data_IF_671863415264
#
_entry.id   IF_671863415264
#
_cell.length_a   1.000
_cell.length_b   1.000
_cell.length_c   1.000
_cell.angle_alpha   90.00
_cell.angle_beta   90.00
_cell.angle_gamma   90.00
#
_symmetry.space_group_name_H-M   'P 1'
#
loop_
_entity.id
_entity.type
_entity.pdbx_description
1 polymer ?
#
# COMPACT_ATOMS: atom_id res chain seq x y z
N UNK A 1 1.16 31.54 0.42
CA UNK A 1 1.27 30.26 -0.91
C UNK A 1 2.17 28.94 -0.39
N UNK A 2 1.65 28.10 0.49
CA UNK A 2 2.25 27.23 0.69
C UNK A 2 3.40 26.23 -0.11
N UNK A 3 4.47 26.74 -0.13
CA UNK A 3 5.60 26.05 -1.07
C UNK A 3 5.38 24.58 -1.10
N UNK A 4 4.79 23.64 -1.85
CA UNK A 4 5.34 22.17 -1.55
C UNK A 4 6.82 21.44 -1.81
N UNK A 5 7.26 21.01 -0.45
CA UNK A 5 8.38 21.20 -0.48
C UNK A 5 8.64 19.86 -1.51
N UNK A 6 9.83 20.09 -2.19
CA UNK A 6 10.06 18.68 -3.24
C UNK A 6 9.96 17.62 -2.71
N UNK A 7 8.95 16.83 -2.98
CA UNK A 7 8.63 15.47 -2.52
C UNK A 7 9.19 14.45 -3.54
N UNK A 8 9.91 13.38 -2.98
CA UNK A 8 10.36 12.20 -3.70
C UNK A 8 9.19 11.37 -4.60
N UNK A 9 9.36 10.90 -6.09
CA UNK A 9 8.38 10.06 -6.03
C UNK A 9 7.62 8.69 -5.60
N UNK A 10 8.61 8.15 -4.44
CA UNK A 10 8.62 7.68 -3.55
C UNK A 10 7.55 7.79 -2.62
N UNK A 11 7.36 8.92 -1.64
CA UNK A 11 6.56 9.78 -1.10
C UNK A 11 5.32 10.25 -1.67
N UNK A 12 5.07 10.84 -2.67
CA UNK A 12 4.08 10.94 -3.91
C UNK A 12 3.06 9.47 -3.66
N UNK A 13 3.95 8.62 -4.17
CA UNK A 13 3.15 7.47 -4.86
C UNK A 13 2.63 6.99 -3.19
N UNK A 14 3.31 6.88 -2.02
CA UNK A 14 3.13 6.42 -0.76
C UNK A 14 1.58 7.36 -0.21
N UNK A 15 2.05 8.41 -0.37
CA UNK A 15 0.37 9.11 0.28
C UNK A 15 -0.55 9.52 -0.90
N UNK A 16 -0.44 8.67 -2.03
CA UNK A 16 -1.42 8.57 -2.86
C UNK A 16 -2.09 7.36 -2.41
N UNK A 17 -1.91 6.40 -2.21
CA UNK A 17 -2.21 5.21 -1.73
C UNK A 17 -2.53 4.88 0.03
N UNK A 18 -2.12 6.02 0.64
CA UNK A 18 -2.75 5.90 1.88
C UNK A 18 -3.84 5.89 2.33
N UNK A 19 -4.42 5.05 2.77
CA UNK A 19 -5.84 4.64 3.56
C UNK A 19 -5.94 5.21 4.94
N UNK A 20 -5.07 5.05 5.96
CA UNK A 20 -5.04 5.07 7.44
C UNK A 20 -3.20 5.72 7.67
N UNK A 21 -3.31 6.26 8.14
CA UNK A 21 -1.73 6.62 8.32
C UNK A 21 -1.44 5.59 9.70
N UNK A 22 -0.41 5.17 10.10
CA UNK A 22 0.30 4.25 10.60
C UNK A 22 0.20 5.29 12.46
N UNK A 23 -0.22 4.34 13.09
CA UNK A 23 0.03 5.33 14.59
C UNK A 23 0.84 3.78 15.43
N UNK A 24 1.03 4.26 16.94
CA UNK A 24 1.70 3.44 17.82
C UNK A 24 1.12 2.34 18.27
N UNK A 25 -0.19 1.56 17.73
CA UNK A 25 -0.52 0.31 18.26
C UNK A 25 -0.84 -0.14 16.76
N UNK A 26 -1.26 0.30 15.15
CA UNK A 26 -1.35 -0.07 14.15
C UNK A 26 -0.72 0.40 13.34
N UNK A 27 -0.03 -0.66 12.24
CA UNK A 27 0.69 -0.18 10.61
C UNK A 27 -0.19 0.74 10.00
N UNK A 28 0.37 1.80 8.89
CA UNK A 28 -0.08 2.23 8.16
C UNK A 28 -0.49 1.17 7.14
N UNK A 29 -2.67 1.70 6.64
CA UNK A 29 -2.97 0.92 5.62
C UNK A 29 -2.70 1.61 4.63
N UNK A 30 -2.88 0.22 3.49
CA UNK A 30 -2.58 1.12 2.08
C UNK A 30 -3.66 0.42 1.20
N UNK A 31 -4.16 0.89 0.26
CA UNK A 31 -4.44 0.57 -1.12
C UNK A 31 -3.85 0.08 -1.97
N UNK A 32 -3.79 -0.90 -2.73
CA UNK A 32 -2.99 -1.85 -3.58
C UNK A 32 -4.04 -1.87 -4.96
N UNK A 33 -3.77 -1.31 -5.88
CA UNK A 33 -4.50 -1.67 -7.13
C UNK A 33 -4.77 -2.61 -7.73
N UNK A 34 -3.44 -3.08 -7.50
CA UNK A 34 -2.97 -4.57 -8.68
C UNK A 34 -2.20 -5.70 -7.85
N UNK A 35 -2.78 -6.76 -7.69
CA UNK A 35 -2.31 -8.03 -7.00
C UNK A 35 -1.67 -8.80 -8.44
N UNK A 36 -0.61 -9.21 -8.69
CA UNK A 36 0.22 -9.87 -9.42
C UNK A 36 0.46 -11.38 -8.39
N UNK A 37 -0.10 -12.44 -9.07
CA UNK A 37 0.21 -13.86 -8.43
C UNK A 37 0.45 -14.64 -9.60
N UNK A 38 1.38 -15.93 -9.07
CA UNK A 38 2.16 -16.64 -10.15
C UNK A 38 1.40 -17.94 -9.71
N UNK A 39 1.53 -19.07 -10.62
CA UNK A 39 0.54 -20.27 -10.94
C UNK A 39 1.25 -21.10 -9.50
N UNK A 40 2.43 -21.25 -8.86
CA UNK A 40 3.09 -21.84 -7.88
C UNK A 40 2.61 -21.25 -6.62
N UNK A 41 2.51 -19.66 -6.57
CA UNK A 41 1.98 -19.50 -5.21
C UNK A 41 0.79 -19.47 -5.09
N UNK A 42 -0.07 -18.98 -5.83
CA UNK A 42 -1.59 -18.63 -6.09
C UNK A 42 -2.47 -19.81 -5.29
N UNK A 43 -2.39 -21.27 -5.16
CA UNK A 43 -2.98 -22.31 -4.61
C UNK A 43 -3.01 -21.72 -2.53
N UNK A 44 -1.69 -21.39 -2.27
CA UNK A 44 -1.38 -20.86 -0.89
C UNK A 44 -2.07 -19.44 -0.92
N UNK A 45 -1.94 -18.33 -1.45
CA UNK A 45 -2.67 -16.82 -1.13
C UNK A 45 -4.08 -17.38 -1.25
N UNK A 46 -4.86 -17.64 -1.83
CA UNK A 46 -6.20 -17.92 -2.19
C UNK A 46 -6.80 -19.03 -1.11
N UNK A 47 -6.37 -20.20 -0.42
CA UNK A 47 -6.24 -20.80 0.71
C UNK A 47 -7.13 -20.16 1.77
N UNK A 48 -6.44 -18.72 2.26
CA UNK A 48 -7.18 -17.68 3.23
C UNK A 48 -8.18 -16.65 2.74
N UNK A 49 -8.78 -17.24 1.65
CA UNK A 49 -10.26 -16.41 0.99
C UNK A 49 -11.46 -16.73 1.21
N UNK A 50 -11.87 -17.70 2.30
CA UNK A 50 -12.94 -18.43 2.42
C UNK A 50 -13.89 -17.67 2.86
#
# INVERSE_FOLDING_TARGET
MAQSEPRTLFAKIWDAHLVRAETDETPAVLYVDLHLVHEVTSPQAFSVLR
#
